data_IF_883995995604
#
_entry.id   IF_883995995604
#
_cell.length_a   1.000
_cell.length_b   1.000
_cell.length_c   1.000
_cell.angle_alpha   90.00
_cell.angle_beta   90.00
_cell.angle_gamma   90.00
#
_symmetry.space_group_name_H-M   'P 1'
#
loop_
_entity.id
_entity.type
_entity.pdbx_description
1 polymer ?
#
# COMPACT_ATOMS: atom_id res chain seq x y z
N UNK A 1 24.04 33.05 -46.56
CA UNK A 1 23.74 32.15 -46.51
C UNK A 1 24.84 31.21 -45.40
N UNK A 2 23.99 30.31 -44.32
CA UNK A 2 25.01 29.26 -43.68
C UNK A 2 24.14 28.11 -42.74
N UNK A 3 24.64 27.25 -42.74
CA UNK A 3 24.38 25.77 -42.12
C UNK A 3 24.65 26.02 -40.05
N UNK A 4 23.78 25.93 -39.50
CA UNK A 4 24.02 26.31 -38.17
C UNK A 4 22.94 25.11 -37.77
N UNK A 5 23.47 24.53 -36.35
CA UNK A 5 22.49 23.50 -35.50
C UNK A 5 22.25 23.99 -34.34
N UNK A 6 20.82 23.66 -33.51
CA UNK A 6 20.72 23.69 -32.12
C UNK A 6 21.19 22.71 -31.73
N UNK A 7 21.78 22.24 -30.23
CA UNK A 7 22.07 21.23 -30.11
C UNK A 7 21.56 21.49 -28.05
N UNK A 8 20.73 20.69 -27.70
CA UNK A 8 20.86 20.75 -26.00
C UNK A 8 21.84 20.45 -25.33
N UNK A 9 22.57 21.17 -24.38
CA UNK A 9 23.76 21.02 -23.89
C UNK A 9 23.10 20.46 -22.26
N UNK A 10 22.13 20.90 -21.34
CA UNK A 10 21.77 20.47 -20.55
C UNK A 10 20.25 20.47 -20.22
N UNK A 11 19.85 19.53 -19.38
CA UNK A 11 18.67 19.80 -18.70
C UNK A 11 18.21 19.44 -17.32
N UNK A 12 17.41 19.81 -17.00
CA UNK A 12 17.07 19.67 -15.48
C UNK A 12 16.76 17.99 -15.43
N UNK A 13 17.47 17.45 -14.05
CA UNK A 13 17.42 16.19 -13.40
C UNK A 13 16.10 15.72 -13.74
N UNK A 14 14.63 16.58 -13.57
CA UNK A 14 13.67 15.69 -13.86
C UNK A 14 12.93 15.79 -15.48
N UNK A 15 13.81 15.79 -16.33
CA UNK A 15 13.40 15.56 -17.77
C UNK A 15 14.59 14.81 -18.17
N UNK A 16 14.63 14.39 -19.19
CA UNK A 16 15.88 13.44 -20.01
C UNK A 16 16.50 13.87 -21.07
N UNK A 17 17.95 14.54 -21.39
CA UNK A 17 18.19 15.44 -22.43
C UNK A 17 18.15 14.80 -23.90
N UNK A 18 17.64 15.27 -25.09
CA UNK A 18 17.57 14.92 -26.11
C UNK A 18 19.14 15.43 -26.56
N UNK A 19 19.56 14.96 -26.80
CA UNK A 19 20.81 15.67 -27.76
C UNK A 19 21.13 15.21 -29.27
N UNK A 20 19.83 15.28 -30.00
CA UNK A 20 19.75 15.13 -31.42
C UNK A 20 20.05 16.56 -31.57
N UNK A 21 20.55 17.34 -33.23
CA UNK A 21 20.75 18.29 -33.33
C UNK A 21 19.37 18.54 -34.19
N UNK A 22 19.03 19.65 -33.96
CA UNK A 22 17.93 20.68 -35.35
C UNK A 22 18.93 20.95 -35.95
N UNK A 23 19.01 21.09 -37.36
CA UNK A 23 19.92 21.11 -38.27
C UNK A 23 19.37 22.53 -38.92
N UNK A 24 19.70 23.76 -38.99
CA UNK A 24 19.29 25.17 -39.74
C UNK A 24 19.48 25.45 -40.80
N UNK A 25 19.36 25.59 -41.81
CA UNK A 25 20.11 26.39 -42.88
C UNK A 25 19.39 27.96 -42.72
N UNK A 26 19.70 28.68 -43.10
CA UNK A 26 19.35 30.01 -43.24
C UNK A 26 20.15 30.56 -44.79
N UNK A 27 19.26 31.30 -45.45
CA UNK A 27 19.62 32.08 -46.86
C UNK A 27 19.14 32.89 -47.23
N UNK A 28 20.11 33.53 -47.73
CA UNK A 28 20.64 35.03 -47.73
C UNK A 28 19.29 35.13 -49.08
N UNK A 29 18.49 36.48 -48.96
CA UNK A 29 17.15 36.57 -49.98
C UNK A 29 17.79 37.93 -50.57
N UNK A 30 18.18 38.69 -49.84
CA UNK A 30 17.97 40.19 -50.45
C UNK A 30 18.73 41.32 -49.57
N UNK A 31 19.01 42.28 -50.61
CA UNK A 31 19.92 43.59 -49.65
C UNK A 31 18.96 44.40 -48.87
N UNK A 32 17.69 44.10 -49.25
CA UNK A 32 16.73 44.81 -48.01
C UNK A 32 15.87 43.80 -46.98
N UNK A 33 16.04 42.69 -47.03
CA UNK A 33 16.04 41.84 -46.10
C UNK A 33 16.81 41.80 -44.69
N UNK A 34 17.37 42.79 -43.73
CA UNK A 34 18.16 42.88 -42.71
C UNK A 34 18.47 41.84 -41.96
N UNK A 35 17.44 41.15 -41.70
CA UNK A 35 17.05 39.95 -40.18
C UNK A 35 16.29 38.46 -41.08
N UNK A 36 16.69 37.84 -40.63
CA UNK A 36 16.42 36.54 -41.23
C UNK A 36 16.13 35.76 -39.80
N UNK A 37 15.01 35.42 -39.17
CA UNK A 37 14.17 34.65 -38.49
C UNK A 37 13.61 33.43 -38.16
N UNK A 38 14.77 32.57 -37.54
CA UNK A 38 14.37 30.92 -37.74
C UNK A 38 13.43 30.75 -36.37
N UNK A 39 13.15 30.05 -36.28
CA UNK A 39 12.37 29.38 -34.97
C UNK A 39 12.13 28.14 -35.25
N UNK A 40 12.74 27.11 -33.48
CA UNK A 40 12.77 25.82 -33.89
C UNK A 40 12.54 25.89 -32.08
N UNK A 41 11.64 24.87 -32.01
CA UNK A 41 10.80 24.49 -30.03
C UNK A 41 11.23 22.98 -30.45
N UNK A 42 11.90 22.51 -29.52
CA UNK A 42 12.19 21.23 -28.78
C UNK A 42 11.60 20.77 -27.54
N UNK A 43 10.80 19.57 -27.09
CA UNK A 43 9.76 19.28 -26.40
C UNK A 43 10.86 18.25 -25.31
N UNK A 44 11.17 18.17 -24.18
CA UNK A 44 12.05 17.62 -23.55
C UNK A 44 10.92 16.40 -22.57
N UNK A 45 11.32 14.97 -22.62
CA UNK A 45 10.15 13.88 -22.06
C UNK A 45 10.70 14.37 -20.46
N UNK A 46 9.38 14.36 -19.70
CA UNK A 46 9.69 14.31 -18.76
C UNK A 46 9.73 13.11 -17.56
N UNK A 47 10.33 12.76 -16.71
CA UNK A 47 10.77 11.48 -16.19
C UNK A 47 9.05 10.72 -15.51
N UNK A 48 8.97 9.64 -15.95
CA UNK A 48 7.60 9.47 -15.04
C UNK A 48 7.80 7.81 -14.04
N UNK A 49 6.68 7.81 -13.48
CA UNK A 49 6.82 6.50 -12.41
C UNK A 49 5.57 6.16 -12.37
N UNK A 50 4.83 4.96 -12.01
CA UNK A 50 3.72 4.52 -10.98
C UNK A 50 3.94 3.83 -10.34
N UNK A 51 3.39 4.16 -9.28
CA UNK A 51 3.03 3.11 -8.06
C UNK A 51 1.73 2.47 -8.09
N UNK A 52 1.87 1.12 -7.56
CA UNK A 52 1.18 -0.21 -7.39
C UNK A 52 1.17 -0.61 -5.83
N UNK A 53 -0.03 -0.66 -5.21
CA UNK A 53 -0.17 -1.60 -4.14
C UNK A 53 -1.32 -2.10 -4.27
N UNK A 54 -0.53 -3.35 -4.25
CA UNK A 54 -1.67 -4.53 -4.26
C UNK A 54 -1.38 -5.92 -3.47
N UNK A 55 -2.28 -6.87 -3.14
CA UNK A 55 -2.01 -7.91 -2.43
C UNK A 55 -1.04 -9.12 -2.78
N UNK A 56 -1.09 -10.27 -2.17
CA UNK A 56 -0.11 -11.49 -2.75
C UNK A 56 -0.74 -11.95 -4.41
N UNK A 57 -2.02 -11.83 -4.35
CA UNK A 57 -2.97 -12.10 -5.70
C UNK A 57 -2.56 -11.32 -6.89
N UNK A 58 -2.36 -10.42 -6.71
CA UNK A 58 -1.98 -9.46 -7.50
C UNK A 58 -2.69 -8.69 -8.40
N UNK A 59 -4.19 -8.85 -7.49
CA UNK A 59 -5.26 -8.51 -9.13
C UNK A 59 -6.22 -7.70 -8.38
N UNK A 60 -5.56 -6.68 -7.42
CA UNK A 60 -6.97 -5.58 -6.41
C UNK A 60 -5.63 -4.71 -5.71
N UNK A 61 -5.58 -3.53 -6.10
CA UNK A 61 -5.41 -2.44 -5.24
C UNK A 61 -5.46 -2.52 -3.81
N UNK A 62 -4.57 -2.31 -2.82
CA UNK A 62 -5.01 -2.67 -1.34
C UNK A 62 -5.34 -0.96 -0.88
N UNK A 63 -6.48 -0.83 -0.54
CA UNK A 63 -7.03 0.27 -0.05
C UNK A 63 -6.59 0.45 1.29
N UNK A 64 -6.13 1.99 1.85
CA UNK A 64 -5.75 2.07 3.30
C UNK A 64 -4.50 2.22 3.54
N UNK A 65 -3.42 1.76 3.14
CA UNK A 65 -1.85 1.55 3.59
C UNK A 65 -1.64 3.34 3.27
N UNK A 66 -1.03 3.66 4.71
CA UNK A 66 -0.28 5.02 4.24
C UNK A 66 1.25 4.87 3.50
N UNK A 67 1.26 5.69 2.13
CA UNK A 67 2.90 5.51 1.32
C UNK A 67 3.64 6.68 1.72
N UNK A 68 4.60 6.63 1.51
CA UNK A 68 5.51 7.91 1.62
C UNK A 68 7.06 7.29 0.30
N UNK A 69 7.15 8.64 -0.54
CA UNK A 69 8.31 8.18 -1.30
C UNK A 69 9.42 9.51 -0.42
N UNK A 70 10.50 8.53 -0.58
CA UNK A 70 11.76 9.67 0.08
C UNK A 70 13.05 9.55 -0.56
N UNK A 71 14.09 10.77 -0.86
CA UNK A 71 14.69 10.76 -1.44
C UNK A 71 16.15 10.07 -0.84
N UNK A 72 17.19 10.32 -1.51
CA UNK A 72 18.52 9.60 -1.17
C UNK A 72 18.85 10.34 0.16
N UNK A 73 18.71 11.31 0.12
CA UNK A 73 18.59 12.79 1.44
C UNK A 73 18.12 12.55 2.62
N UNK A 74 16.98 11.46 3.07
CA UNK A 74 16.05 11.19 3.27
C UNK A 74 14.86 11.98 3.50
N UNK A 75 15.09 12.90 2.33
CA UNK A 75 14.09 13.88 2.49
C UNK A 75 12.87 13.53 1.69
N UNK A 76 11.13 13.80 2.18
CA UNK A 76 10.05 13.32 1.80
C UNK A 76 9.80 13.84 0.93
N UNK A 77 9.34 13.24 -0.51
CA UNK A 77 8.89 13.80 -1.75
C UNK A 77 6.93 13.77 -1.58
N UNK A 78 6.54 12.83 -1.81
CA UNK A 78 5.54 12.80 -1.79
C UNK A 78 4.82 11.91 -0.48
N UNK A 79 3.53 11.87 -0.18
CA UNK A 79 3.24 10.60 0.61
C UNK A 79 1.15 10.64 0.31
N UNK A 80 0.86 9.63 0.74
CA UNK A 80 -0.96 9.35 0.19
C UNK A 80 -1.16 8.26 0.89
N UNK A 81 -2.51 7.93 1.14
CA UNK A 81 -3.28 7.04 1.85
C UNK A 81 -3.67 6.07 0.48
N UNK A 82 -3.42 5.00 -0.16
CA UNK A 82 -3.78 4.65 -1.68
C UNK A 82 -5.38 4.16 -1.25
N UNK A 83 -6.10 4.54 -2.29
CA UNK A 83 -7.51 4.16 -2.49
C UNK A 83 -8.00 6.01 -2.06
N UNK A 84 -7.22 6.66 -1.42
CA UNK A 84 -7.52 8.26 -1.07
C UNK A 84 -6.79 9.39 -1.60
N UNK A 85 -7.69 9.74 -2.45
CA UNK A 85 -6.63 10.58 -3.75
C UNK A 85 -6.54 11.55 -3.03
N UNK A 86 -7.60 12.77 -2.00
CA UNK A 86 -7.39 13.73 -1.36
C UNK A 86 -6.45 13.82 -0.19
N UNK A 87 -5.89 12.64 0.36
CA UNK A 87 -5.26 12.19 0.85
C UNK A 87 -3.79 12.92 0.83
N UNK A 88 -3.67 12.69 -0.72
CA UNK A 88 -1.82 13.39 -0.83
C UNK A 88 -1.23 14.67 -0.74
N UNK A 89 -0.02 14.74 -0.13
CA UNK A 89 1.08 15.45 0.30
C UNK A 89 2.16 15.33 -0.40
N UNK A 90 2.45 16.95 -0.91
CA UNK A 90 3.35 17.13 -1.74
C UNK A 90 4.74 17.56 -0.90
N UNK A 91 5.94 17.29 -0.94
CA UNK A 91 6.85 18.01 0.00
C UNK A 91 7.73 18.74 -0.54
N UNK A 92 8.62 18.89 -2.02
CA UNK A 92 9.22 19.64 -2.78
C UNK A 92 8.51 20.65 -3.62
N UNK A 93 9.35 21.14 -4.05
CA UNK A 93 9.28 22.41 -5.16
C UNK A 93 10.09 22.70 -5.87
N UNK A 94 9.89 23.50 -6.64
CA UNK A 94 11.12 23.96 -7.60
C UNK A 94 12.46 24.02 -7.19
N UNK A 95 12.10 25.28 -6.20
CA UNK A 95 13.75 25.44 -5.48
C UNK A 95 14.45 24.22 -5.06
N UNK A 96 13.59 23.14 -4.65
CA UNK A 96 14.41 21.62 -4.38
C UNK A 96 14.99 21.04 -5.82
N UNK A 97 15.08 21.58 -6.85
CA UNK A 97 14.86 21.38 -8.07
C UNK A 97 14.12 20.41 -9.22
N UNK A 98 12.98 20.03 -8.32
CA UNK A 98 11.98 19.31 -8.93
C UNK A 98 11.07 19.95 -9.76
N UNK A 99 11.38 20.16 -11.27
CA UNK A 99 10.80 21.15 -12.08
C UNK A 99 9.41 20.45 -12.56
N UNK A 100 8.46 21.29 -12.44
CA UNK A 100 6.95 20.68 -13.11
C UNK A 100 6.32 19.45 -12.22
N UNK A 101 6.95 19.14 -10.81
CA UNK A 101 5.99 17.78 -10.43
C UNK A 101 5.22 17.86 -10.26
N UNK A 102 4.50 16.81 -10.83
CA UNK A 102 2.76 16.57 -10.74
C UNK A 102 2.32 15.31 -10.54
N UNK A 103 1.40 14.69 -10.22
CA UNK A 103 0.97 13.89 -9.74
C UNK A 103 -0.46 13.53 -10.30
N UNK A 104 -0.75 12.06 -10.32
CA UNK A 104 -2.82 12.05 -11.35
C UNK A 104 -2.48 10.22 -10.56
N UNK A 105 -4.07 10.11 -10.79
CA UNK A 105 -3.91 8.59 -10.20
C UNK A 105 -4.64 8.06 -11.41
N UNK A 106 -4.31 6.66 -12.05
CA UNK A 106 -5.09 6.36 -13.13
C UNK A 106 -6.68 5.66 -12.65
N UNK A 107 -6.83 4.60 -13.59
CA UNK A 107 -8.89 4.23 -13.68
C UNK A 107 -8.34 3.06 -12.17
N UNK A 108 -7.21 2.45 -12.29
CA UNK A 108 -6.99 1.21 -11.04
C UNK A 108 -6.54 1.90 -9.89
N UNK A 109 -6.56 3.08 -9.42
CA UNK A 109 -6.11 3.64 -8.38
C UNK A 109 -4.46 3.79 -7.90
N UNK A 110 -3.26 2.91 -9.21
CA UNK A 110 -2.09 3.33 -8.79
C UNK A 110 -1.94 5.11 -8.84
N UNK A 111 -0.70 5.57 -8.19
CA UNK A 111 0.01 6.63 -8.39
C UNK A 111 0.90 7.16 -9.09
N UNK A 112 0.39 7.93 -10.20
CA UNK A 112 1.54 8.37 -11.49
C UNK A 112 1.78 9.53 -10.98
N UNK A 113 3.14 9.53 -10.77
CA UNK A 113 4.22 10.79 -10.13
C UNK A 113 5.37 11.03 -11.78
N UNK A 114 5.16 12.51 -11.35
CA UNK A 114 6.18 13.01 -12.74
C UNK A 114 7.24 14.23 -12.24
N UNK A 115 7.93 14.08 -13.20
CA UNK A 115 8.67 15.23 -12.81
C UNK A 115 10.30 14.79 -11.27
N UNK A 116 10.28 13.69 -11.23
CA UNK A 116 11.56 13.27 -9.75
C UNK A 116 12.67 13.02 -11.16
N UNK A 117 13.99 13.27 -10.48
CA UNK A 117 14.78 13.25 -10.82
C UNK A 117 15.43 11.90 -11.13
N UNK A 118 15.83 11.57 -12.51
CA UNK A 118 16.69 10.55 -13.07
C UNK A 118 17.72 10.10 -12.31
N UNK A 119 18.31 8.74 -12.60
CA UNK A 119 19.35 8.33 -11.48
C UNK A 119 19.85 9.03 -10.32
N UNK A 120 18.72 8.94 -9.85
CA UNK A 120 18.58 9.41 -8.35
C UNK A 120 17.91 8.07 -7.68
N UNK A 121 18.40 7.83 -6.57
CA UNK A 121 17.36 6.67 -5.51
C UNK A 121 16.51 7.35 -4.86
N UNK A 122 15.57 6.37 -4.91
CA UNK A 122 14.13 6.50 -4.50
C UNK A 122 13.63 5.93 -3.15
N UNK A 123 13.15 5.66 -2.24
CA UNK A 123 12.91 4.77 -1.41
C UNK A 123 11.26 4.73 -1.31
N UNK A 124 10.44 4.04 -1.79
CA UNK A 124 9.47 3.57 -1.40
C UNK A 124 8.99 2.89 0.02
N UNK A 125 8.23 3.80 0.71
CA UNK A 125 7.95 3.04 2.33
C UNK A 125 6.61 3.04 2.59
N UNK A 126 5.77 1.88 3.50
CA UNK A 126 4.45 1.99 3.47
C UNK A 126 4.58 2.31 5.43
N UNK A 127 4.08 3.24 5.65
CA UNK A 127 4.20 3.66 7.08
C UNK A 127 3.04 3.44 8.28
N UNK A 128 2.55 3.11 7.38
CA UNK A 128 0.92 1.78 7.90
C UNK A 128 0.42 1.13 6.82
N UNK A 129 0.51 -0.57 7.42
CA UNK A 129 -0.62 -1.35 6.90
C UNK A 129 -2.18 -0.71 6.78
N UNK A 130 -2.85 -1.40 5.56
CA UNK A 130 -4.38 -1.46 5.61
C UNK A 130 -4.29 -2.69 6.94
N UNK A 131 -5.96 -2.09 7.28
CA UNK A 131 -6.61 -3.64 7.93
C UNK A 131 -6.73 -5.02 7.54
N UNK A 132 -5.42 -5.49 8.29
CA UNK A 132 -5.95 -7.02 8.41
C UNK A 132 -4.32 -7.08 7.42
N UNK A 133 -4.06 -6.37 7.18
CA UNK A 133 -2.52 -6.57 6.58
C UNK A 133 -1.09 -6.67 7.19
N UNK A 134 0.25 -7.07 6.83
CA UNK A 134 1.42 -6.60 7.55
C UNK A 134 2.28 -5.49 6.61
N UNK A 135 2.67 -4.84 7.23
CA UNK A 135 3.71 -3.81 6.38
C UNK A 135 4.79 -4.36 5.39
N UNK A 136 4.15 -4.10 4.54
CA UNK A 136 5.21 -4.32 2.91
C UNK A 136 6.72 -3.78 3.29
N UNK A 137 7.96 -4.58 2.94
CA UNK A 137 9.17 -3.72 2.85
C UNK A 137 9.27 -2.87 1.77
N UNK A 138 10.08 -1.98 2.43
CA UNK A 138 10.28 -0.80 1.60
C UNK A 138 11.28 -0.91 0.12
N UNK A 139 10.91 -0.38 -0.76
CA UNK A 139 11.71 -1.06 -2.07
C UNK A 139 12.47 0.39 -2.32
N UNK A 140 13.86 0.67 -2.51
CA UNK A 140 14.55 1.20 -3.15
C UNK A 140 15.07 1.24 -4.62
N UNK A 141 14.45 2.37 -6.08
CA UNK A 141 14.43 2.59 -6.73
C UNK A 141 15.33 3.35 -7.42
N UNK A 142 14.98 3.62 -8.85
CA UNK A 142 16.15 4.91 -9.34
C UNK A 142 14.87 4.49 -10.61
N UNK A 143 15.04 5.91 -11.28
CA UNK A 143 14.17 6.16 -12.40
C UNK A 143 14.95 5.91 -13.53
N UNK A 144 15.04 5.18 -14.91
CA UNK A 144 16.17 5.37 -15.86
C UNK A 144 15.68 5.77 -17.34
N UNK A 145 16.42 6.19 -18.24
CA UNK A 145 15.64 6.68 -19.22
C UNK A 145 16.13 5.29 -20.32
N UNK A 146 15.00 4.52 -20.92
CA UNK A 146 15.21 4.04 -22.28
C UNK A 146 15.13 4.63 -23.81
N UNK A 147 15.42 4.54 -24.59
CA UNK A 147 15.26 5.05 -25.69
C UNK A 147 14.20 4.11 -26.31
N UNK A 148 13.09 4.65 -26.82
CA UNK A 148 11.78 3.99 -27.38
C UNK A 148 11.73 3.82 -28.81
N UNK A 149 12.57 5.26 -29.61
CA UNK A 149 12.86 4.92 -30.69
C UNK A 149 13.77 6.06 -31.39
N UNK A 150 14.29 6.17 -32.39
CA UNK A 150 15.44 7.00 -33.13
C UNK A 150 14.29 6.72 -34.58
N UNK A 151 13.91 8.01 -34.74
CA UNK A 151 12.90 8.60 -36.10
C UNK A 151 13.86 9.06 -36.53
N UNK A 152 14.39 8.57 -37.94
CA UNK A 152 15.15 9.43 -39.18
C UNK A 152 13.77 9.82 -39.77
N UNK A 153 13.32 11.02 -39.94
CA UNK A 153 12.86 11.20 -40.95
C UNK A 153 13.48 11.90 -41.80
N UNK A 154 12.75 11.30 -43.29
CA UNK A 154 13.06 12.55 -44.69
C UNK A 154 12.83 14.07 -45.02
N UNK A 155 13.37 14.70 -44.73
CA UNK A 155 12.79 16.64 -44.78
C UNK A 155 11.93 16.81 -45.59
N UNK A 156 10.91 16.06 -45.85
CA UNK A 156 9.63 16.40 -46.59
C UNK A 156 8.01 15.88 -46.09
N UNK A 157 8.30 15.25 -45.22
CA UNK A 157 6.41 15.10 -44.31
C UNK A 157 6.62 15.09 -43.16
N UNK A 158 5.41 15.50 -42.31
CA UNK A 158 4.75 15.80 -41.56
C UNK A 158 5.24 15.07 -40.26
N UNK A 159 5.52 15.96 -38.77
CA UNK A 159 5.47 15.89 -37.87
C UNK A 159 4.78 14.33 -37.04
N UNK A 160 5.42 12.99 -36.86
CA UNK A 160 5.42 11.95 -35.89
C UNK A 160 5.33 12.46 -34.38
N UNK A 161 4.30 11.96 -33.89
CA UNK A 161 4.60 12.42 -31.91
C UNK A 161 5.59 11.76 -31.20
N UNK A 162 5.89 12.49 -30.69
CA UNK A 162 7.41 12.47 -29.58
C UNK A 162 7.94 13.96 -29.30
N UNK A 163 8.12 14.62 -30.74
CA UNK A 163 9.36 15.70 -30.29
C UNK A 163 8.68 16.58 -30.95
N UNK A 164 7.71 17.46 -30.41
CA UNK A 164 6.99 18.67 -32.17
C UNK A 164 7.90 19.74 -31.97
N UNK A 165 8.81 19.73 -33.22
CA UNK A 165 9.62 21.13 -33.50
C UNK A 165 8.22 21.51 -34.07
N UNK A 166 7.75 22.90 -34.00
CA UNK A 166 7.10 23.24 -34.98
C UNK A 166 8.15 24.61 -35.04
N UNK A 167 8.27 24.36 -36.69
CA UNK A 167 8.26 25.31 -37.68
C UNK A 167 7.58 26.65 -38.02
N UNK A 168 7.62 27.59 -37.73
CA UNK A 168 6.72 28.48 -38.32
C UNK A 168 7.59 29.54 -39.65
N UNK A 169 7.37 29.10 -40.62
CA UNK A 169 8.09 29.78 -41.86
C UNK A 169 7.68 31.39 -41.49
N UNK A 170 8.61 32.06 -41.61
CA UNK A 170 8.54 33.73 -41.34
C UNK A 170 8.98 33.70 -42.69
N UNK A 171 8.30 34.35 -43.69
CA UNK A 171 8.67 35.17 -44.81
C UNK A 171 10.11 35.41 -44.79
N UNK A 172 10.97 34.28 -45.85
CA UNK A 172 12.44 34.00 -46.02
C UNK A 172 12.77 32.54 -45.54
N UNK A 173 12.50 31.52 -46.21
CA UNK A 173 12.24 29.97 -45.52
C UNK A 173 13.70 29.55 -45.47
N UNK A 174 13.49 28.90 -43.98
CA UNK A 174 14.20 27.87 -43.54
C UNK A 174 13.73 26.58 -43.32
N UNK A 175 14.56 25.55 -44.20
CA UNK A 175 13.67 24.53 -44.02
C UNK A 175 14.80 23.41 -43.05
N UNK A 176 13.95 22.32 -41.98
CA UNK A 176 14.73 21.55 -40.90
C UNK A 176 14.47 20.62 -41.25
N UNK A 177 15.36 19.82 -41.02
CA UNK A 177 15.12 17.93 -41.12
C UNK A 177 14.99 17.84 -39.61
N UNK A 178 14.65 16.27 -39.16
CA UNK A 178 14.75 16.45 -37.31
C UNK A 178 15.35 14.57 -37.49
N UNK A 179 16.17 14.12 -36.46
CA UNK A 179 16.27 13.30 -36.40
C UNK A 179 15.50 13.89 -34.55
N UNK A 180 14.24 13.16 -34.20
CA UNK A 180 13.95 12.99 -32.79
C UNK A 180 14.21 11.61 -32.26
N UNK A 181 14.58 11.84 -30.64
CA UNK A 181 14.56 10.63 -29.98
C UNK A 181 13.48 10.83 -28.77
N UNK A 182 12.49 10.18 -28.62
CA UNK A 182 11.66 9.73 -27.61
C UNK A 182 12.13 8.66 -26.89
N UNK A 183 11.98 9.21 -25.56
CA UNK A 183 12.53 8.79 -24.18
C UNK A 183 11.19 7.91 -23.63
N UNK A 184 11.28 6.72 -22.36
CA UNK A 184 10.23 6.34 -21.81
C UNK A 184 11.15 5.89 -20.82
N UNK A 185 10.50 6.81 -19.63
CA UNK A 185 10.65 5.75 -18.27
C UNK A 185 10.52 4.72 -17.90
N UNK A 186 11.89 4.13 -17.64
CA UNK A 186 12.02 2.95 -16.87
C UNK A 186 12.55 2.99 -15.33
N UNK A 187 11.84 1.69 -14.21
CA UNK A 187 12.34 1.82 -13.38
C UNK A 187 13.33 0.62 -12.89
N UNK A 188 14.66 1.20 -11.94
CA UNK A 188 15.84 -0.02 -11.74
C UNK A 188 15.26 0.10 -10.17
N UNK A 189 15.03 -1.30 -9.70
CA UNK A 189 14.65 -1.61 -8.45
C UNK A 189 16.45 -2.35 -7.79
N UNK A 190 16.56 -1.71 -6.19
CA UNK A 190 17.87 -2.00 -5.67
C UNK A 190 17.78 -3.26 -5.04
N UNK A 191 18.68 -4.16 -5.50
CA UNK A 191 18.58 -6.03 -5.10
C UNK A 191 19.35 -6.28 -3.54
N UNK A 192 19.07 -6.90 -3.08
CA UNK A 192 19.81 -7.45 -2.05
C UNK A 192 21.20 -6.94 -1.71
N UNK A 193 22.02 -7.50 -2.99
CA UNK A 193 23.43 -7.16 -2.78
C UNK A 193 23.58 -5.73 -3.24
N UNK A 194 22.97 -5.02 -3.19
CA UNK A 194 23.00 -3.43 -3.43
C UNK A 194 23.07 -3.38 -4.86
N UNK A 195 22.91 -3.87 -5.84
CA UNK A 195 22.94 -4.03 -7.76
C UNK A 195 21.35 -3.05 -7.23
N UNK A 196 21.31 -2.66 -8.86
CA UNK A 196 19.98 -2.42 -9.25
C UNK A 196 19.95 -3.48 -10.87
N UNK A 197 18.51 -3.76 -10.52
CA UNK A 197 17.95 -4.88 -11.79
C UNK A 197 16.74 -3.99 -12.11
N UNK A 198 16.85 -3.02 -13.51
CA UNK A 198 16.14 -3.08 -14.25
C UNK A 198 15.37 -3.56 -14.56
N UNK A 199 13.63 -2.69 -14.77
CA UNK A 199 12.55 -3.22 -15.18
C UNK A 199 11.97 -3.00 -16.66
N UNK A 200 11.09 -3.62 -17.11
CA UNK A 200 10.85 -2.77 -18.35
C UNK A 200 9.87 -2.50 -18.74
N UNK A 201 9.32 -1.38 -17.93
CA UNK A 201 8.63 -0.35 -17.51
C UNK A 201 8.93 0.37 -16.10
N UNK A 202 8.18 1.89 -16.21
CA UNK A 202 8.05 2.66 -15.04
C UNK A 202 7.34 2.41 -14.23
N UNK A 203 7.15 0.89 -13.73
CA UNK A 203 6.20 0.84 -12.63
C UNK A 203 6.68 -0.04 -11.41
N UNK A 204 6.15 0.21 -9.95
CA UNK A 204 7.61 -0.41 -8.44
C UNK A 204 5.72 -0.40 -8.04
N UNK A 205 5.96 -2.13 -8.37
CA UNK A 205 4.66 -2.78 -7.13
C UNK A 205 4.91 -3.24 -6.13
N UNK A 206 4.23 -2.60 -4.63
CA UNK A 206 4.51 -3.06 -3.43
C UNK A 206 3.60 -4.26 -3.11
N UNK A 207 3.95 -5.00 -3.01
CA UNK A 207 2.82 -6.49 -2.69
C UNK A 207 2.53 -6.45 -1.14
N UNK A 208 1.79 -6.94 -0.60
CA UNK A 208 0.96 -6.83 0.82
C UNK A 208 0.58 -8.09 0.95
N UNK A 209 1.08 -8.77 2.47
CA UNK A 209 0.43 -9.89 2.71
C UNK A 209 -0.58 -10.00 4.23
N UNK A 210 -1.50 -10.29 3.99
CA UNK A 210 -2.20 -10.27 5.21
C UNK A 210 -1.63 -10.99 6.44
N UNK A 211 -2.44 -10.71 7.28
CA UNK A 211 -1.63 -11.18 8.73
C UNK A 211 -2.46 -12.28 8.75
N UNK A 212 -2.12 -13.44 9.20
CA UNK A 212 -2.47 -14.51 9.55
C UNK A 212 -2.60 -15.27 10.89
N UNK A 213 -3.94 -15.60 11.57
CA UNK A 213 -3.78 -15.07 12.97
C UNK A 213 -4.92 -16.71 12.61
N UNK A 214 -5.24 -17.70 13.87
CA UNK A 214 -5.87 -18.43 14.17
C UNK A 214 -6.26 -18.43 15.41
N UNK A 215 -7.98 -18.79 16.14
CA UNK A 215 -7.64 -19.69 17.43
C UNK A 215 -7.54 -21.05 17.28
N UNK A 216 -7.00 -21.85 18.05
CA UNK A 216 -6.81 -23.12 18.46
C UNK A 216 -7.76 -23.29 20.15
N UNK A 217 -8.87 -24.00 19.89
CA UNK A 217 -9.66 -24.26 21.30
C UNK A 217 -9.42 -25.73 21.67
N UNK A 218 -9.13 -25.85 22.55
CA UNK A 218 -8.83 -27.41 23.26
C UNK A 218 -9.24 -27.84 24.23
N UNK A 219 -9.22 -29.12 24.67
CA UNK A 219 -9.64 -30.02 25.90
C UNK A 219 -8.46 -29.75 26.64
N UNK A 220 -8.27 -29.42 27.99
CA UNK A 220 -6.93 -29.17 28.90
C UNK A 220 -5.94 -29.93 29.19
N UNK A 221 -7.27 -31.22 29.17
CA UNK A 221 -6.85 -32.97 29.98
C UNK A 221 -5.81 -33.37 28.41
N UNK A 222 -6.84 -33.20 27.63
CA UNK A 222 -6.20 -34.48 26.29
C UNK A 222 -5.08 -33.58 25.55
N UNK A 223 -5.22 -32.07 25.72
CA UNK A 223 -4.92 -31.37 24.55
C UNK A 223 -5.87 -31.63 23.23
N UNK A 224 -6.85 -32.35 22.69
CA UNK A 224 -7.38 -32.62 21.33
C UNK A 224 -8.31 -31.46 21.41
N UNK A 225 -8.38 -30.94 20.12
CA UNK A 225 -9.31 -29.84 19.52
C UNK A 225 -10.76 -30.09 19.59
N UNK A 226 -11.23 -28.94 20.08
CA UNK A 226 -12.97 -28.71 20.56
C UNK A 226 -13.60 -27.77 19.26
N UNK A 227 -14.54 -28.38 19.27
CA UNK A 227 -15.84 -27.54 18.50
C UNK A 227 -16.78 -27.44 19.56
N UNK A 228 -17.82 -26.32 18.69
CA UNK A 228 -19.22 -25.94 19.41
C UNK A 228 -18.58 -24.78 20.46
N UNK A 229 -17.21 -23.99 20.71
CA UNK A 229 -17.22 -23.02 21.43
C UNK A 229 -17.54 -21.88 20.83
N UNK A 230 -18.48 -20.67 21.42
CA UNK A 230 -18.61 -19.75 20.62
C UNK A 230 -18.25 -19.00 21.39
N UNK A 231 -17.35 -17.87 20.52
CA UNK A 231 -16.49 -16.79 20.79
C UNK A 231 -16.88 -15.18 20.45
N UNK A 232 -16.65 -13.93 21.30
CA UNK A 232 -16.58 -12.71 20.67
C UNK A 232 -15.36 -12.02 20.89
N UNK A 233 -14.78 -11.39 19.58
CA UNK A 233 -13.79 -10.88 19.91
C UNK A 233 -13.91 -9.48 19.98
N UNK A 234 -13.15 -8.74 21.03
CA UNK A 234 -13.50 -6.83 21.15
C UNK A 234 -12.17 -6.69 20.92
N UNK A 235 -12.29 -5.23 20.66
CA UNK A 235 -11.09 -4.59 19.93
C UNK A 235 -10.48 -3.77 21.79
N UNK A 236 -9.58 -3.67 21.92
CA UNK A 236 -9.32 -2.40 23.23
C UNK A 236 -10.01 -1.36 23.81
N UNK A 237 -11.08 -1.06 23.27
CA UNK A 237 -12.53 -0.21 23.48
C UNK A 237 -13.40 -0.91 23.91
N UNK A 238 -13.39 -2.01 23.78
CA UNK A 238 -14.57 -3.05 23.94
C UNK A 238 -15.84 -3.37 22.85
N UNK A 239 -14.86 -2.65 21.59
CA UNK A 239 -15.96 -2.69 20.42
C UNK A 239 -15.93 -3.97 20.07
N UNK A 240 -17.90 -4.65 19.61
CA UNK A 240 -17.40 -5.84 19.13
C UNK A 240 -16.91 -6.13 17.68
N UNK A 241 -15.69 -6.81 17.72
CA UNK A 241 -15.42 -7.01 15.70
C UNK A 241 -15.80 -8.35 15.08
N UNK A 242 -15.52 -9.01 15.61
CA UNK A 242 -16.20 -10.34 15.21
C UNK A 242 -17.18 -11.21 16.43
N UNK A 243 -17.90 -12.48 15.48
CA UNK A 243 -18.16 -13.35 16.38
C UNK A 243 -17.85 -14.67 15.51
N UNK A 244 -17.67 -16.34 16.16
CA UNK A 244 -17.69 -17.12 15.56
C UNK A 244 -18.23 -18.40 16.42
N UNK A 245 -17.97 -19.37 16.01
CA UNK A 245 -17.96 -21.26 16.90
C UNK A 245 -17.02 -21.81 16.06
N UNK A 246 -16.34 -22.53 17.14
CA UNK A 246 -15.19 -23.51 16.85
C UNK A 246 -15.74 -24.72 16.13
N UNK A 247 -14.53 -25.18 15.47
CA UNK A 247 -14.76 -26.20 14.82
C UNK A 247 -13.54 -27.17 16.07
N UNK A 248 -13.43 -28.67 15.58
CA UNK A 248 -12.48 -29.90 15.79
C UNK A 248 -10.90 -29.65 15.45
N UNK A 249 -11.09 -28.07 14.69
CA UNK A 249 -9.67 -27.56 14.20
C UNK A 249 -9.06 -26.03 14.45
N UNK A 250 -8.30 -25.53 14.07
CA UNK A 250 -7.84 -23.78 14.43
C UNK A 250 -8.97 -22.91 13.56
N UNK A 251 -9.65 -22.87 14.36
CA UNK A 251 -10.28 -21.25 13.33
C UNK A 251 -9.70 -20.17 12.82
N UNK A 252 -9.81 -20.09 11.56
CA UNK A 252 -9.07 -19.28 10.62
C UNK A 252 -9.19 -17.45 11.17
N UNK A 253 -8.64 -16.72 11.00
CA UNK A 253 -8.95 -15.40 11.37
C UNK A 253 -8.04 -14.32 10.38
N UNK A 254 -7.30 -14.89 9.34
CA UNK A 254 -6.42 -14.38 8.46
C UNK A 254 -7.30 -13.40 7.63
N UNK A 255 -6.86 -12.44 7.76
CA UNK A 255 -6.53 -11.08 7.07
C UNK A 255 -8.11 -9.84 7.50
N UNK A 256 -8.11 -10.57 9.43
CA UNK A 256 -9.60 -9.73 10.05
C UNK A 256 -9.06 -8.92 11.35
N UNK A 257 -7.82 -8.92 11.51
CA UNK A 257 -7.34 -8.21 12.62
C UNK A 257 -6.43 -7.11 12.10
N UNK A 258 -6.17 -5.88 12.93
CA UNK A 258 -5.03 -5.14 12.46
C UNK A 258 -3.57 -4.85 13.84
N UNK A 259 -2.85 -5.18 12.62
CA UNK A 259 -1.37 -4.40 13.50
C UNK A 259 -1.40 -3.94 14.49
N UNK A 260 -0.65 -3.93 15.38
CA UNK A 260 -0.45 -3.75 16.53
C UNK A 260 -1.49 -3.51 18.02
N UNK A 261 -2.71 -3.51 17.07
CA UNK A 261 -4.06 -3.44 17.71
C UNK A 261 -4.05 -4.91 19.29
N UNK A 262 -4.84 -4.37 20.11
CA UNK A 262 -5.07 -5.61 20.90
C UNK A 262 -6.44 -5.97 21.10
N UNK A 263 -6.22 -7.42 20.92
CA UNK A 263 -8.25 -7.81 20.86
C UNK A 263 -8.17 -9.15 22.18
N UNK A 264 -9.84 -8.85 23.02
CA UNK A 264 -9.92 -9.99 23.79
C UNK A 264 -11.03 -10.92 23.18
N UNK A 265 -9.95 -11.74 23.53
CA UNK A 265 -11.00 -13.48 22.61
C UNK A 265 -12.05 -14.03 24.22
N UNK A 266 -13.18 -13.63 24.41
CA UNK A 266 -14.41 -14.00 25.35
C UNK A 266 -15.04 -15.00 24.56
N UNK A 267 -15.12 -16.17 25.33
CA UNK A 267 -15.68 -17.24 25.24
C UNK A 267 -16.46 -17.35 25.87
N UNK A 268 -18.31 -17.20 25.39
CA UNK A 268 -19.55 -16.73 25.48
C UNK A 268 -20.53 -18.14 25.77
N UNK A 269 -19.71 -19.38 25.45
CA UNK A 269 -20.70 -20.29 25.01
C UNK A 269 -19.66 -21.75 24.99
N UNK A 270 -19.27 -22.34 26.27
CA UNK A 270 -18.40 -23.87 26.20
C UNK A 270 -19.09 -24.91 25.35
N UNK A 271 -18.62 -26.10 24.73
CA UNK A 271 -19.04 -26.87 24.45
C UNK A 271 -19.40 -27.95 25.83
N UNK A 272 -20.50 -28.24 25.27
CA UNK A 272 -21.27 -29.43 26.61
C UNK A 272 -19.91 -30.37 26.95
N UNK A 273 -20.37 -30.32 28.14
CA UNK A 273 -19.53 -31.26 29.37
C UNK A 273 -18.26 -30.39 29.74
N UNK A 274 -18.31 -29.32 29.39
CA UNK A 274 -16.88 -28.35 29.43
C UNK A 274 -17.22 -26.77 30.57
N UNK A 275 -16.26 -26.83 31.33
CA UNK A 275 -16.37 -25.27 32.09
C UNK A 275 -15.95 -24.36 31.29
N UNK A 276 -16.66 -22.63 31.03
CA UNK A 276 -16.11 -21.53 30.51
C UNK A 276 -14.42 -21.51 30.33
N UNK A 277 -13.71 -20.92 29.21
CA UNK A 277 -12.57 -20.47 29.41
C UNK A 277 -12.60 -19.32 29.98
N UNK A 278 -11.68 -18.53 30.85
CA UNK A 278 -11.47 -17.59 30.80
C UNK A 278 -10.81 -16.32 29.50
N UNK A 279 -11.36 -15.23 29.51
CA UNK A 279 -10.88 -14.21 28.50
C UNK A 279 -9.58 -14.77 27.96
N UNK A 280 -8.72 -14.02 26.83
CA UNK A 280 -7.19 -14.47 26.04
C UNK A 280 -7.32 -13.27 25.70
N UNK A 281 -6.07 -12.34 26.04
CA UNK A 281 -5.82 -11.26 25.09
C UNK A 281 -4.55 -11.38 24.34
N UNK A 282 -4.54 -10.65 22.95
CA UNK A 282 -3.22 -10.87 22.12
C UNK A 282 -3.35 -9.67 21.00
N UNK A 283 -2.17 -8.93 21.09
CA UNK A 283 -1.61 -7.75 20.10
C UNK A 283 -0.84 -8.53 19.01
N UNK A 284 -1.93 -7.95 18.33
CA UNK A 284 -1.56 -8.20 16.62
C UNK A 284 0.09 -8.34 16.09
N UNK A 285 0.93 -8.61 16.10
CA UNK A 285 2.56 -8.83 15.81
C UNK A 285 2.14 -8.19 13.79
N UNK A 286 3.29 -7.40 14.09
CA UNK A 286 3.46 -7.48 12.21
C UNK A 286 4.43 -8.30 12.11
N UNK A 287 3.95 -9.32 11.28
CA UNK A 287 4.15 -10.36 10.90
C UNK A 287 3.58 -11.16 9.76
N UNK A 288 4.10 -11.66 8.60
CA UNK A 288 3.34 -12.81 8.10
C UNK A 288 3.41 -14.45 8.38
N UNK A 289 4.07 -14.41 9.64
CA UNK A 289 3.82 -15.76 10.37
C UNK A 289 2.67 -16.08 11.06
N UNK A 290 2.14 -17.52 11.20
CA UNK A 290 0.83 -17.50 11.89
C UNK A 290 0.91 -17.50 13.29
N UNK A 291 0.01 -16.53 13.68
CA UNK A 291 -0.05 -16.31 14.94
C UNK A 291 -1.36 -16.94 15.91
N UNK A 292 -1.18 -17.49 16.90
CA UNK A 292 -2.04 -18.74 17.19
C UNK A 292 -2.80 -18.03 19.05
N UNK A 293 -3.76 -17.73 18.98
CA UNK A 293 -4.68 -17.62 20.00
C UNK A 293 -5.19 -19.41 20.89
N UNK A 294 -4.36 -19.37 21.96
CA UNK A 294 -4.92 -20.75 22.50
C UNK A 294 -5.74 -20.61 23.78
N UNK A 295 -7.19 -21.37 23.49
CA UNK A 295 -7.98 -21.24 24.70
C UNK A 295 -8.32 -22.69 25.14
N UNK A 296 -8.02 -23.02 26.27
CA UNK A 296 -8.63 -24.24 26.86
C UNK A 296 -9.52 -24.35 27.38
N UNK A 297 -10.29 -25.19 27.39
CA UNK A 297 -11.50 -26.07 28.63
C UNK A 297 -10.95 -27.02 29.57
N UNK A 298 -11.48 -26.67 30.79
CA UNK A 298 -11.43 -28.10 31.44
C UNK A 298 -12.97 -28.60 31.23
N UNK A 299 -12.84 -29.97 31.48
CA UNK A 299 -14.45 -30.90 31.36
C UNK A 299 -14.90 -30.54 33.00
N UNK A 300 -16.11 -30.56 32.75
CA UNK A 300 -17.16 -30.69 34.34
C UNK A 300 -16.35 -31.70 34.95
N UNK A 301 -16.10 -31.63 36.01
CA UNK A 301 -15.80 -33.12 36.91
C UNK A 301 -17.54 -33.52 36.98
N UNK A 302 -17.00 -35.03 36.79
CA UNK A 302 -18.24 -35.70 36.97
C UNK A 302 -18.87 -35.87 38.84
N UNK A 303 -19.82 -35.95 38.75
CA UNK A 303 -20.39 -35.61 40.20
C UNK A 303 -20.44 -37.34 40.47
N UNK A 304 -19.86 -38.12 41.56
CA UNK A 304 -19.58 -39.35 41.30
C UNK A 304 -21.42 -39.81 41.59
N UNK A 305 -21.68 -40.64 41.27
CA UNK A 305 -23.41 -41.12 41.57
C UNK A 305 -22.72 -42.01 42.76
N UNK A 306 -23.60 -41.25 43.98
CA UNK A 306 -23.82 -41.34 45.40
C UNK A 306 -24.28 -42.94 45.35
N UNK A 307 -23.64 -44.00 46.14
CA UNK A 307 -24.56 -44.97 45.62
C UNK A 307 -25.83 -44.74 46.26
N UNK A 308 -27.09 -44.82 46.13
CA UNK A 308 -28.44 -45.31 46.70
C UNK A 308 -28.36 -46.30 47.83
N UNK A 309 -27.96 -46.27 49.08
CA UNK A 309 -27.97 -46.78 50.58
C UNK A 309 -29.39 -46.68 50.42
N UNK A 310 -30.43 -47.66 49.96
CA UNK A 310 -31.83 -48.11 50.81
C UNK A 310 -31.94 -47.83 51.97
N UNK A 311 -32.67 -46.83 52.09
CA UNK A 311 -33.15 -46.35 53.41
C UNK A 311 -34.10 -45.60 52.97
N UNK A 312 -35.94 -45.32 53.73
CA UNK A 312 -36.33 -44.45 53.78
C UNK A 312 -36.29 -43.46 54.28
N UNK A 313 -35.77 -42.43 54.04
CA UNK A 313 -35.43 -41.20 54.89
C UNK A 313 -36.39 -40.00 53.74
N UNK A 314 -37.06 -39.53 54.61
CA UNK A 314 -38.14 -38.08 53.94
C UNK A 314 -37.12 -37.33 53.37
N UNK A 315 -37.80 -36.72 52.32
CA UNK A 315 -36.85 -35.98 51.38
C UNK A 315 -37.23 -34.45 51.71
N UNK A 316 -36.42 -34.09 52.66
CA UNK A 316 -36.08 -32.74 52.37
C UNK A 316 -35.50 -32.05 51.09
N UNK A 317 -36.69 -30.95 50.61
CA UNK A 317 -36.04 -30.28 49.54
C UNK A 317 -34.53 -29.24 49.62
N UNK A 318 -33.30 -29.44 49.74
CA UNK A 318 -32.36 -28.56 49.72
C UNK A 318 -32.68 -28.31 48.19
N UNK A 319 -32.98 -27.19 48.32
CA UNK A 319 -32.90 -25.96 47.51
C UNK A 319 -31.23 -25.77 46.87
N UNK A 320 -30.71 -26.24 45.72
CA UNK A 320 -29.62 -26.15 45.23
C UNK A 320 -29.88 -24.27 45.24
N UNK A 321 -29.59 -23.63 45.69
CA UNK A 321 -29.47 -22.42 45.26
C UNK A 321 -27.87 -21.54 44.95
N UNK A 322 -27.62 -22.18 43.56
CA UNK A 322 -26.56 -22.00 42.89
C UNK A 322 -26.78 -21.57 41.19
N UNK A 323 -27.23 -20.37 41.13
CA UNK A 323 -26.98 -19.94 40.10
C UNK A 323 -27.29 -18.55 39.47
N UNK A 324 -26.90 -17.40 40.11
CA UNK A 324 -27.09 -16.12 40.25
C UNK A 324 -26.34 -15.19 40.55
N UNK A 325 -25.00 -15.18 40.05
CA UNK A 325 -24.04 -14.10 40.26
C UNK A 325 -23.22 -13.62 39.41
N UNK A 326 -23.80 -13.80 38.46
CA UNK A 326 -23.33 -12.40 36.69
C UNK A 326 -24.08 -11.63 36.49
N UNK A 327 -25.67 -11.90 37.02
CA UNK A 327 -26.08 -10.25 36.48
C UNK A 327 -26.07 -9.43 36.97
N UNK A 328 -25.70 -8.91 38.32
CA UNK A 328 -25.53 -7.75 38.90
C UNK A 328 -24.16 -6.84 39.02
N UNK A 329 -23.52 -7.11 38.45
CA UNK A 329 -22.36 -6.22 38.69
C UNK A 329 -22.90 -5.43 37.03
N UNK A 330 -23.68 -5.17 36.16
CA UNK A 330 -24.15 -4.59 34.95
C UNK A 330 -25.47 -3.40 35.22
N UNK A 331 -25.98 -4.00 36.20
CA UNK A 331 -27.08 -3.09 36.54
C UNK A 331 -27.08 -1.74 37.56
N UNK A 332 -25.65 -1.75 38.44
CA UNK A 332 -25.13 -0.89 39.66
C UNK A 332 -24.77 0.24 38.95
N UNK A 333 -23.53 0.24 37.60
CA UNK A 333 -23.15 0.91 37.03
C UNK A 333 -24.14 2.12 36.64
N UNK A 334 -25.44 2.10 35.74
CA UNK A 334 -26.11 2.73 35.14
C UNK A 334 -26.60 3.32 35.86
N UNK A 335 -26.52 3.04 37.23
CA UNK A 335 -27.86 4.09 38.32
C UNK A 335 -27.16 5.41 38.77
N UNK A 336 -25.12 5.40 38.69
CA UNK A 336 -24.72 6.68 39.42
C UNK A 336 -24.80 7.96 38.35
N UNK A 337 -25.14 7.78 37.09
CA UNK A 337 -25.06 9.42 36.04
C UNK A 337 -25.89 9.93 36.13
N UNK A 338 -26.99 9.76 37.41
CA UNK A 338 -28.25 10.46 37.28
C UNK A 338 -28.24 11.21 38.07
N UNK A 339 -27.62 11.90 38.79
CA UNK A 339 -27.82 12.63 39.89
C UNK A 339 -26.39 13.32 40.21
N UNK A 340 -26.50 14.42 39.55
CA UNK A 340 -25.70 15.74 39.55
C UNK A 340 -26.31 16.80 38.51
N UNK A 341 -27.36 17.68 39.02
CA UNK A 341 -27.38 18.94 38.72
C UNK A 341 -26.19 19.42 38.65
#
# INVERSE_FOLDING_TARGET
SGDYYLQELSVSDSYYMDTTQINIHLEYQDAETKTITAKAVKENTQTTNVVSKVDVAGSKEVDGCKLEIMDASGKKVISWTSGDKDSVKVYVTEKDGYQNFKYSFDEKGNLLVGGMFHDKEYTLTETRPADGYVTADAITYQIKSVMASSVAENPTDTVASGSAVTVNPVSGSAVYGETGVSYTSVVAVKQKDGTFADHTDDKIIMVDEQTHIQLLKLDKETGQALGGAKFVVTDSKGNKVMKFVTKDDAYDITGKLVVGETYTFTEVSAPSGYQLAKPVQMTIKDTGKVQTVTVKDAPIPEVPDTPQTGGNMPVIPIAVGLLMAVGAAVMIWKRRATIKK
#
